data_IF_912961688695
#
_entry.id   IF_912961688695
#
_cell.length_a   1.000
_cell.length_b   1.000
_cell.length_c   1.000
_cell.angle_alpha   90.00
_cell.angle_beta   90.00
_cell.angle_gamma   90.00
#
_symmetry.space_group_name_H-M   'P 1'
#
loop_
_entity.id
_entity.type
_entity.pdbx_description
1 polymer ?
#
# COMPACT_ATOMS: atom_id res chain seq x y z
N UNK A 1 -5.47 8.06 4.48
CA UNK A 1 -4.05 7.86 4.00
C UNK A 1 -4.13 9.65 3.34
N UNK A 2 -4.90 9.59 2.28
CA UNK A 2 -4.94 11.30 2.36
C UNK A 2 -4.98 12.34 3.41
N UNK A 3 -6.60 11.81 4.01
CA UNK A 3 -6.93 12.99 4.85
C UNK A 3 -5.17 12.99 6.15
N UNK A 4 -4.91 11.90 6.78
CA UNK A 4 -4.00 12.61 7.08
C UNK A 4 -2.61 13.49 6.36
N UNK A 5 -2.46 13.36 5.37
CA UNK A 5 -1.59 14.07 4.90
C UNK A 5 -1.48 15.55 5.15
N UNK A 6 -0.57 16.32 5.99
CA UNK A 6 -0.30 17.29 6.72
C UNK A 6 -0.80 18.55 5.30
N UNK A 7 0.09 18.19 3.94
CA UNK A 7 -0.41 18.64 2.75
C UNK A 7 -1.80 19.27 2.48
N UNK A 8 -2.48 17.97 2.99
CA UNK A 8 -4.06 18.32 2.55
C UNK A 8 -4.90 19.32 3.21
N UNK A 9 -4.62 19.45 4.99
CA UNK A 9 -4.75 20.15 6.18
C UNK A 9 -4.62 21.57 5.51
N UNK A 10 -3.08 21.71 4.91
CA UNK A 10 -2.74 22.89 4.58
C UNK A 10 -3.75 23.41 3.17
N UNK A 11 -3.66 23.04 2.49
CA UNK A 11 -4.52 23.05 1.65
C UNK A 11 -5.96 22.85 1.66
N UNK A 12 -6.52 22.89 2.84
CA UNK A 12 -7.57 23.21 3.02
C UNK A 12 -8.34 24.29 3.60
N UNK A 13 -7.11 24.48 4.26
CA UNK A 13 -7.17 26.24 5.13
C UNK A 13 -6.63 27.03 3.88
N UNK A 14 -5.50 26.82 3.18
CA UNK A 14 -5.54 27.82 1.99
C UNK A 14 -6.66 28.47 1.18
N UNK A 15 -7.88 27.50 1.31
CA UNK A 15 -8.44 27.34 0.26
C UNK A 15 -9.91 27.68 1.03
N UNK A 16 -9.45 27.81 2.64
CA UNK A 16 -11.07 28.64 3.10
C UNK A 16 -11.56 27.22 3.62
N UNK A 17 -11.48 26.38 4.19
CA UNK A 17 -11.72 25.18 4.54
C UNK A 17 -11.15 24.94 5.72
N UNK A 18 -12.31 24.73 6.88
CA UNK A 18 -11.62 24.50 8.55
C UNK A 18 -11.70 23.11 8.28
N UNK A 19 -12.52 22.23 7.79
CA UNK A 19 -12.51 20.78 7.66
C UNK A 19 -12.14 20.45 6.29
N UNK A 20 -10.71 19.55 6.38
CA UNK A 20 -10.32 18.98 5.33
C UNK A 20 -10.87 17.80 4.63
N UNK A 21 -12.71 17.05 5.14
CA UNK A 21 -13.27 16.64 4.73
C UNK A 21 -14.50 17.35 3.45
N UNK A 22 -14.67 18.78 4.19
CA UNK A 22 -15.54 19.25 3.04
C UNK A 22 -14.29 19.96 2.11
N UNK A 23 -13.19 20.32 2.39
CA UNK A 23 -12.40 20.30 1.55
C UNK A 23 -12.10 19.54 0.13
N UNK A 24 -11.91 18.17 0.96
CA UNK A 24 -11.90 16.67 -0.56
C UNK A 24 -13.22 16.37 -1.07
N UNK A 25 -14.60 17.06 -0.79
CA UNK A 25 -15.85 16.68 -1.33
C UNK A 25 -15.86 18.13 -2.14
N UNK A 26 -14.76 19.71 -1.97
CA UNK A 26 -15.28 20.80 -2.64
C UNK A 26 -15.31 20.74 -4.13
N UNK A 27 -14.75 21.65 -5.12
CA UNK A 27 -14.68 21.75 -6.64
C UNK A 27 -13.07 21.68 -6.33
N UNK A 28 -12.32 21.73 -5.72
CA UNK A 28 -10.69 21.93 -5.88
C UNK A 28 -10.51 20.36 -5.58
N UNK A 29 -11.24 19.50 -5.52
CA UNK A 29 -10.86 18.32 -5.33
C UNK A 29 -12.44 17.73 -6.57
N UNK A 30 -12.06 17.75 -8.11
CA UNK A 30 -13.03 17.56 -8.62
C UNK A 30 -12.91 16.20 -8.86
N UNK A 31 -14.30 15.78 -8.84
CA UNK A 31 -14.33 14.02 -9.65
C UNK A 31 -13.89 13.74 -10.75
N UNK A 32 -12.99 12.88 -10.75
CA UNK A 32 -12.64 12.67 -12.27
C UNK A 32 -12.99 11.60 -13.12
N UNK A 33 -14.06 10.51 -12.26
CA UNK A 33 -14.85 9.70 -12.64
C UNK A 33 -15.54 9.06 -11.59
N UNK A 34 -17.20 8.85 -12.06
CA UNK A 34 -17.95 8.22 -11.07
C UNK A 34 -17.70 8.70 -9.49
N UNK A 35 -17.31 8.39 -8.38
CA UNK A 35 -17.20 9.14 -7.03
C UNK A 35 -15.57 9.33 -6.83
N UNK A 36 -14.97 8.90 -7.61
CA UNK A 36 -13.15 8.95 -8.00
C UNK A 36 -13.06 10.31 -8.24
N UNK A 37 -12.16 10.64 -7.02
CA UNK A 37 -11.57 12.67 -6.78
C UNK A 37 -10.38 12.23 -6.91
N UNK A 38 -9.92 13.47 -7.23
CA UNK A 38 -8.62 13.97 -8.05
C UNK A 38 -7.41 12.94 -6.64
N UNK A 39 -7.82 13.84 -5.58
CA UNK A 39 -7.18 12.73 -4.13
C UNK A 39 -7.08 11.39 -4.14
N UNK A 40 -7.74 10.90 -4.84
CA UNK A 40 -7.51 9.26 -4.64
C UNK A 40 -7.07 8.88 -5.88
N UNK A 41 -6.10 9.48 -6.16
CA UNK A 41 -5.06 9.25 -7.87
C UNK A 41 -4.07 9.19 -6.93
N UNK A 42 -2.95 8.58 -7.77
CA UNK A 42 -1.35 8.92 -7.53
C UNK A 42 -0.71 10.16 -7.88
N UNK A 43 -0.19 10.31 -7.09
CA UNK A 43 0.77 11.88 -7.37
C UNK A 43 2.21 10.74 -8.17
N UNK A 44 2.35 11.48 -9.26
CA UNK A 44 3.59 11.16 -9.77
C UNK A 44 4.85 11.94 -9.35
N UNK A 45 6.01 11.21 -8.86
CA UNK A 45 7.24 12.03 -8.82
C UNK A 45 8.29 11.41 -9.55
N UNK A 46 9.69 11.47 -9.12
CA UNK A 46 11.15 11.18 -9.74
C UNK A 46 11.34 9.99 -8.84
N UNK A 47 11.80 8.83 -8.70
CA UNK A 47 12.66 8.14 -7.14
C UNK A 47 13.31 7.00 -8.09
N UNK A 48 13.89 6.37 -7.09
CA UNK A 48 14.78 5.06 -7.35
C UNK A 48 14.91 4.10 -6.15
N UNK A 49 14.61 2.77 -6.21
CA UNK A 49 14.66 1.97 -5.17
C UNK A 49 15.84 0.74 -5.43
N UNK A 50 16.29 0.61 -4.67
CA UNK A 50 17.31 -1.00 -4.96
C UNK A 50 17.50 -1.86 -3.87
N UNK A 51 17.79 -3.06 -4.03
CA UNK A 51 17.80 -3.98 -3.15
C UNK A 51 18.57 -5.42 -3.42
N UNK A 52 19.01 -5.35 -2.25
CA UNK A 52 20.42 -6.39 -2.26
C UNK A 52 19.40 -7.74 -2.32
N UNK A 53 19.34 -8.94 -3.37
CA UNK A 53 18.77 -10.01 -2.58
C UNK A 53 20.21 -11.09 -2.98
N UNK A 54 20.17 -11.78 -1.71
CA UNK A 54 21.22 -12.87 -1.86
C UNK A 54 20.87 -14.66 -1.03
N UNK A 55 21.62 -15.55 -1.04
CA UNK A 55 21.46 -16.45 -0.02
C UNK A 55 21.44 -16.29 1.40
N UNK A 56 20.76 -16.92 2.28
CA UNK A 56 20.54 -16.36 3.63
C UNK A 56 21.93 -16.64 4.46
N UNK A 57 22.93 -17.49 3.93
CA UNK A 57 23.88 -17.32 4.95
C UNK A 57 24.88 -16.74 3.87
N UNK A 58 24.84 -15.97 3.10
CA UNK A 58 25.66 -14.73 2.55
C UNK A 58 25.74 -13.49 3.23
N UNK A 59 24.27 -13.31 3.71
CA UNK A 59 23.69 -11.92 4.40
C UNK A 59 24.88 -10.98 5.19
N UNK A 60 25.50 -11.90 6.27
CA UNK A 60 26.39 -11.06 6.60
C UNK A 60 27.88 -10.39 6.25
N UNK A 61 27.93 -11.05 4.74
CA UNK A 61 29.23 -10.22 4.23
C UNK A 61 28.53 -9.10 3.24
N UNK A 62 27.30 -8.72 3.48
CA UNK A 62 26.85 -7.39 3.06
C UNK A 62 26.78 -6.25 3.61
N UNK A 63 25.76 -7.30 5.21
CA UNK A 63 25.35 -6.14 6.39
C UNK A 63 25.59 -6.64 7.53
N UNK A 64 25.34 -5.68 8.79
CA UNK A 64 25.41 -6.23 9.81
C UNK A 64 24.32 -6.26 10.34
N UNK A 65 22.91 -5.60 10.07
CA UNK A 65 21.60 -5.82 10.11
C UNK A 65 20.86 -6.85 10.05
N UNK A 66 19.99 -7.16 10.81
CA UNK A 66 19.10 -8.49 10.76
C UNK A 66 18.80 -8.64 9.46
N UNK A 67 19.05 -9.45 8.62
CA UNK A 67 18.42 -9.88 7.37
C UNK A 67 16.66 -10.14 7.28
N UNK A 68 16.53 -9.75 6.14
CA UNK A 68 14.88 -10.25 6.15
C UNK A 68 15.09 -11.30 5.11
N UNK A 69 14.20 -12.09 5.69
CA UNK A 69 14.13 -13.56 4.83
C UNK A 69 12.90 -13.30 3.81
N UNK A 70 12.84 -13.67 2.16
CA UNK A 70 11.90 -13.88 1.36
C UNK A 70 11.58 -15.09 1.28
N UNK A 71 10.32 -15.07 2.27
CA UNK A 71 9.98 -16.29 2.46
C UNK A 71 8.83 -17.16 0.97
N UNK A 72 8.26 -16.24 0.20
CA UNK A 72 7.97 -16.41 -0.73
C UNK A 72 7.37 -15.76 -1.70
N UNK A 73 7.26 -15.70 -3.20
CA UNK A 73 6.60 -15.20 -4.36
C UNK A 73 5.71 -15.87 -5.08
N UNK A 74 4.65 -14.92 -5.31
CA UNK A 74 3.58 -15.68 -6.72
C UNK A 74 4.07 -14.62 -7.48
N UNK A 75 3.50 -14.97 -8.55
CA UNK A 75 3.16 -13.95 -10.03
C UNK A 75 1.78 -14.90 -10.67
N UNK A 76 1.15 -14.22 -11.35
CA UNK A 76 -0.13 -14.37 -12.28
C UNK A 76 -0.11 -12.96 -13.19
N UNK A 77 -0.62 -13.91 -14.09
CA UNK A 77 -1.07 -12.75 -15.32
C UNK A 77 -2.54 -13.95 -15.90
N UNK A 78 -3.46 -12.71 -16.72
CA UNK A 78 -4.20 -12.67 -17.35
C UNK A 78 -4.35 -12.26 -18.72
N UNK A 79 -5.15 -12.53 -19.13
CA UNK A 79 -5.85 -11.65 -20.63
C UNK A 79 -6.42 -10.95 -20.74
N UNK A 80 -5.82 -9.84 -21.40
CA UNK A 80 -6.14 -8.14 -21.57
C UNK A 80 -7.55 -7.50 -21.86
N UNK A 81 -8.12 -8.77 -22.10
CA UNK A 81 -9.69 -8.79 -22.37
C UNK A 81 -10.73 -9.37 -21.48
N UNK A 82 -9.65 -9.57 -20.27
CA UNK A 82 -10.84 -10.03 -19.53
C UNK A 82 -11.48 -8.83 -18.36
N UNK A 83 -12.44 -8.13 -18.09
CA UNK A 83 -12.59 -7.88 -16.98
C UNK A 83 -12.22 -7.62 -15.57
N UNK A 84 -11.04 -6.84 -14.78
CA UNK A 84 -11.16 -6.73 -13.44
C UNK A 84 -9.37 -8.06 -13.47
N UNK A 85 -9.20 -7.32 -14.56
CA UNK A 85 -7.61 -8.02 -14.46
C UNK A 85 -6.81 -8.14 -13.31
N UNK A 86 -6.56 -7.19 -12.51
CA UNK A 86 -5.81 -6.93 -11.38
C UNK A 86 -6.92 -7.45 -10.16
N UNK A 87 -7.84 -7.59 -9.75
CA UNK A 87 -8.73 -8.62 -8.96
C UNK A 87 -7.63 -9.81 -9.02
N UNK A 88 -8.27 -10.86 -10.08
CA UNK A 88 -7.87 -12.27 -10.69
C UNK A 88 -6.21 -12.45 -10.21
N UNK A 89 -5.53 -11.88 -10.89
CA UNK A 89 -4.30 -11.51 -10.90
C UNK A 89 -3.59 -11.26 -9.43
N UNK A 90 -4.19 -10.30 -8.83
CA UNK A 90 -3.48 -10.28 -7.31
C UNK A 90 -3.84 -11.49 -6.57
N UNK A 91 -5.11 -12.45 -6.62
CA UNK A 91 -5.69 -13.14 -5.94
C UNK A 91 -4.76 -14.58 -6.21
N UNK A 92 -4.51 -14.66 -7.50
CA UNK A 92 -4.09 -16.12 -7.81
C UNK A 92 -2.37 -16.05 -7.34
N UNK A 93 -2.10 -14.63 -7.42
CA UNK A 93 -0.56 -14.79 -7.29
C UNK A 93 -0.29 -14.56 -5.50
N UNK A 94 -1.46 -14.23 -4.66
CA UNK A 94 -1.66 -14.34 -3.57
C UNK A 94 -1.64 -15.72 -3.00
N UNK A 95 -2.42 -16.36 -3.54
CA UNK A 95 -3.00 -18.33 -3.49
C UNK A 95 -1.69 -18.93 -3.87
N UNK A 96 -0.88 -18.78 -4.60
CA UNK A 96 0.06 -19.46 -4.42
C UNK A 96 1.33 -18.92 -3.35
N UNK A 97 1.82 -17.91 -2.93
CA UNK A 97 2.37 -17.47 -1.81
C UNK A 97 1.92 -17.65 -0.78
N UNK A 98 0.68 -18.53 0.06
CA UNK A 98 0.30 -18.70 0.40
C UNK A 98 0.35 -20.63 0.79
N UNK A 99 -0.21 -21.37 -0.86
CA UNK A 99 0.53 -22.45 -0.44
C UNK A 99 1.88 -22.79 -0.93
N UNK A 100 2.58 -22.12 -1.08
CA UNK A 100 4.28 -22.06 -0.59
C UNK A 100 4.33 -22.02 0.54
N UNK A 101 4.33 -21.09 1.56
CA UNK A 101 4.92 -20.45 2.61
C UNK A 101 3.95 -21.23 3.67
N UNK A 102 2.67 -21.52 3.68
CA UNK A 102 2.05 -22.22 4.76
C UNK A 102 1.77 -21.26 5.66
N UNK A 103 1.97 -19.71 5.16
CA UNK A 103 1.33 -18.66 6.11
C UNK A 103 0.08 -17.83 5.92
N UNK A 104 -1.12 -17.93 6.86
CA UNK A 104 -2.19 -17.46 6.90
C UNK A 104 -2.38 -15.93 6.69
N UNK A 105 -3.57 -15.50 5.90
CA UNK A 105 -4.04 -14.58 6.05
C UNK A 105 -3.82 -13.38 6.96
N UNK A 106 -4.59 -14.06 8.25
CA UNK A 106 -4.47 -13.94 9.79
C UNK A 106 -2.79 -13.34 10.38
N UNK A 107 -1.85 -13.96 9.88
CA UNK A 107 -0.41 -13.92 10.26
C UNK A 107 0.07 -12.87 9.52
N UNK A 108 -0.66 -12.16 8.68
CA UNK A 108 0.20 -10.67 8.32
C UNK A 108 -0.24 -9.84 9.07
N UNK A 109 1.06 -9.25 9.59
CA UNK A 109 0.97 -8.01 9.88
C UNK A 109 0.99 -6.92 9.54
N UNK A 110 1.03 -6.44 7.74
CA UNK A 110 1.61 -5.22 7.33
C UNK A 110 0.91 -5.47 5.44
N UNK A 111 0.47 -4.88 5.18
CA UNK A 111 0.24 -4.80 3.51
C UNK A 111 0.74 -3.76 2.68
N UNK A 112 1.44 -3.70 2.05
CA UNK A 112 2.41 -3.13 1.01
C UNK A 112 1.28 -3.12 -0.23
N UNK A 113 0.31 -2.65 -0.49
CA UNK A 113 -0.58 -2.63 -1.55
C UNK A 113 -0.13 -1.43 -2.90
N UNK A 114 -0.33 -1.63 -4.24
CA UNK A 114 -0.41 -1.13 -5.29
C UNK A 114 -2.04 0.20 -5.02
N UNK A 115 -1.79 1.58 -4.90
CA UNK A 115 -2.64 2.27 -4.34
C UNK A 115 -2.76 3.32 -5.82
N UNK A 116 -2.77 2.89 -6.85
CA UNK A 116 -2.55 3.64 -7.63
C UNK A 116 -3.94 4.64 -7.89
N UNK A 117 -5.02 3.56 -7.52
CA UNK A 117 -6.05 4.36 -7.57
C UNK A 117 -6.38 3.83 -5.76
N UNK A 118 -7.33 4.99 -5.06
CA UNK A 118 -7.57 4.69 -3.49
C UNK A 118 -8.56 3.35 -3.83
N UNK A 119 -8.99 2.65 -4.91
CA UNK A 119 -10.10 1.53 -4.71
C UNK A 119 -9.36 0.17 -4.99
N UNK A 120 -7.72 0.74 -5.75
CA UNK A 120 -7.24 -0.72 -5.70
C UNK A 120 -6.50 -1.19 -4.31
N UNK A 121 -6.48 -0.44 -3.48
CA UNK A 121 -5.73 -0.77 -2.37
C UNK A 121 -7.09 -1.57 -1.55
N UNK A 122 -7.95 -1.03 -1.61
CA UNK A 122 -9.48 -1.64 -0.89
C UNK A 122 -9.22 -3.44 -1.58
N UNK A 123 -9.70 -3.51 -2.91
CA UNK A 123 -9.18 -4.24 -3.81
C UNK A 123 -8.41 -5.39 -3.44
N UNK A 124 -6.95 -4.89 -2.86
CA UNK A 124 -6.10 -5.81 -3.32
C UNK A 124 -5.76 -6.27 -1.11
N UNK A 125 -6.20 -5.55 -0.49
CA UNK A 125 -6.89 -5.72 0.75
C UNK A 125 -7.61 -7.17 0.91
N UNK A 126 -8.68 -6.97 0.09
CA UNK A 126 -9.92 -8.33 0.35
C UNK A 126 -9.36 -9.35 -0.42
N UNK A 127 -8.64 -9.03 -1.59
CA UNK A 127 -8.61 -10.23 -2.79
C UNK A 127 -7.22 -11.02 -2.14
N UNK A 128 -6.44 -10.34 -1.34
CA UNK A 128 -5.35 -11.09 -0.68
C UNK A 128 -5.86 -11.68 1.00
N UNK A 129 -6.79 -11.57 1.13
CA UNK A 129 -7.21 -11.73 2.21
C UNK A 129 -7.25 -11.33 3.71
N UNK A 130 -6.39 -9.92 3.39
CA UNK A 130 -5.59 -9.69 4.33
C UNK A 130 -6.94 -9.03 5.42
N UNK A 131 -8.06 -8.43 4.63
CA UNK A 131 -9.25 -7.83 5.01
C UNK A 131 -10.17 -8.94 4.65
N UNK A 132 -11.59 -9.31 5.37
CA UNK A 132 -12.86 -9.58 4.90
C UNK A 132 -13.39 -8.42 3.37
N UNK A 133 -13.85 -10.11 2.53
CA UNK A 133 -14.08 -9.90 1.25
C UNK A 133 -15.52 -8.80 1.66
N UNK A 134 -15.76 -7.87 0.69
CA UNK A 134 -17.11 -7.22 1.13
C UNK A 134 -17.12 -6.45 1.71
N UNK A 135 -15.95 -5.97 3.22
CA UNK A 135 -16.08 -5.64 4.74
C UNK A 135 -14.94 -4.54 4.71
N UNK A 136 -14.04 -5.04 3.77
CA UNK A 136 -12.34 -3.74 3.62
C UNK A 136 -12.90 -2.61 4.09
N UNK A 137 -13.55 -1.88 3.55
CA UNK A 137 -14.53 -0.71 3.66
C UNK A 137 -14.88 0.07 4.59
N UNK A 138 -14.72 -1.06 5.78
CA UNK A 138 -15.45 -0.46 7.48
C UNK A 138 -14.09 -0.07 7.85
N UNK A 139 -13.29 -1.25 7.55
CA UNK A 139 -11.45 -1.06 8.07
C UNK A 139 -10.83 0.52 7.51
N UNK A 140 -11.47 0.80 6.80
CA UNK A 140 -10.47 2.01 6.10
C UNK A 140 -11.37 3.25 6.88
N UNK A 141 -13.17 3.29 6.87
CA UNK A 141 -13.68 4.53 7.31
C UNK A 141 -13.26 4.44 8.94
N UNK A 142 -13.13 2.90 9.97
CA UNK A 142 -12.44 3.11 11.11
C UNK A 142 -11.58 3.50 10.95
N UNK A 143 -10.58 3.89 10.53
CA UNK A 143 -9.22 3.88 10.59
C UNK A 143 -8.33 3.12 11.07
N UNK A 144 -8.60 1.93 11.05
CA UNK A 144 -7.95 0.26 11.43
C UNK A 144 -6.89 0.48 11.05
N UNK A 145 -6.72 0.58 9.03
CA UNK A 145 -5.53 0.56 7.72
C UNK A 145 -4.94 1.86 7.92
N UNK A 146 -4.95 2.34 9.13
CA UNK A 146 -3.79 3.37 9.28
C UNK A 146 -2.83 3.11 9.89
N UNK A 147 -1.76 3.91 10.44
CA UNK A 147 -0.34 3.16 10.22
C UNK A 147 0.01 2.73 11.78
N UNK A 148 -1.11 3.46 12.41
CA UNK A 148 -1.28 3.37 14.17
C UNK A 148 -2.39 1.76 14.12
N UNK A 149 -3.05 1.55 13.37
CA UNK A 149 -4.16 0.28 13.17
C UNK A 149 -3.76 -1.04 13.42
N UNK A 150 -4.86 -1.73 13.64
CA UNK A 150 -4.68 -3.05 13.55
C UNK A 150 -4.65 -3.83 12.82
N UNK A 151 -4.70 -3.21 11.30
CA UNK A 151 -4.34 -4.08 10.14
C UNK A 151 -3.79 -2.82 9.02
N UNK A 152 -2.54 -2.45 9.45
CA UNK A 152 -2.10 -1.36 8.30
C UNK A 152 -1.40 -1.31 7.09
N UNK A 153 -1.76 -0.53 6.24
CA UNK A 153 -2.00 -0.83 4.72
C UNK A 153 -0.74 0.19 4.57
N UNK A 154 -0.02 0.20 3.72
CA UNK A 154 1.11 1.51 3.42
C UNK A 154 1.29 2.24 4.01
N UNK A 155 1.90 2.12 5.13
CA UNK A 155 2.25 2.56 6.29
C UNK A 155 3.22 4.05 5.92
N UNK A 156 3.57 4.19 4.65
CA UNK A 156 4.98 5.28 4.42
C UNK A 156 3.56 6.14 3.15
N UNK A 157 2.33 5.80 3.33
CA UNK A 157 1.46 6.53 2.46
C UNK A 157 1.29 6.55 1.27
N UNK A 158 1.73 5.36 0.98
CA UNK A 158 1.58 4.61 -0.83
C UNK A 158 1.59 5.72 -1.68
N UNK A 159 0.91 4.96 -3.10
CA UNK A 159 1.30 6.07 -4.03
C UNK A 159 0.38 7.56 -4.30
N UNK A 160 -0.95 7.21 -3.38
CA UNK A 160 -1.65 8.72 -3.52
C UNK A 160 -0.72 9.19 -2.39
N UNK A 161 0.39 9.16 -1.33
CA UNK A 161 0.92 10.38 -0.45
C UNK A 161 2.19 10.25 -0.46
N UNK A 162 3.10 9.30 -0.74
CA UNK A 162 4.43 9.10 -0.73
C UNK A 162 5.05 9.61 -2.31
N UNK A 163 4.23 8.90 -3.11
CA UNK A 163 4.25 9.54 -4.69
C UNK A 163 4.69 7.90 -5.35
N UNK A 164 4.48 8.51 -6.53
CA UNK A 164 4.69 6.87 -7.32
C UNK A 164 5.47 7.26 -8.81
N UNK A 165 6.77 6.31 -8.48
CA UNK A 165 7.70 6.68 -9.27
C UNK A 165 7.72 5.23 -10.15
N UNK A 166 6.65 4.84 -10.83
CA UNK A 166 6.19 3.89 -11.81
C UNK A 166 6.87 2.21 -11.16
N UNK A 167 7.90 2.00 -12.26
CA UNK A 167 8.34 0.86 -11.82
C UNK A 167 9.13 0.90 -10.19
N UNK A 168 9.90 1.94 -10.01
CA UNK A 168 10.32 2.01 -8.68
C UNK A 168 9.83 1.84 -7.36
N UNK A 169 8.05 1.86 -7.29
CA UNK A 169 7.71 2.05 -6.01
C UNK A 169 7.35 0.64 -5.34
N UNK A 170 6.97 -0.12 -6.64
CA UNK A 170 7.56 -2.13 -6.11
C UNK A 170 8.69 -2.57 -5.26
N UNK A 171 9.99 -1.99 -6.05
CA UNK A 171 10.61 -1.78 -4.83
C UNK A 171 10.89 -0.91 -3.45
N UNK A 172 10.15 0.28 -3.44
CA UNK A 172 10.42 0.98 -2.39
C UNK A 172 8.77 0.65 -1.93
N UNK A 173 8.06 -0.37 -1.94
CA UNK A 173 6.99 -1.49 -0.97
C UNK A 173 8.26 -2.12 -0.14
N UNK A 174 8.88 -2.96 -1.13
CA UNK A 174 9.74 -3.37 -0.20
C UNK A 174 10.83 -3.20 0.61
N UNK A 175 11.44 -2.29 0.36
CA UNK A 175 12.13 -1.26 1.27
C UNK A 175 11.35 -0.91 2.45
N UNK A 176 10.03 -0.43 2.03
CA UNK A 176 9.14 0.11 3.62
C UNK A 176 9.07 -0.74 4.41
N UNK A 177 8.38 -2.61 4.12
CA UNK A 177 9.03 -3.23 4.29
C UNK A 177 9.37 -4.32 5.09
N UNK A 178 10.99 -4.06 4.82
CA UNK A 178 12.10 -4.39 5.53
C UNK A 178 12.57 -3.42 6.47
N UNK A 179 12.55 -1.90 6.41
CA UNK A 179 12.47 -0.79 7.29
C UNK A 179 11.56 -1.10 8.58
N UNK A 180 10.45 -1.70 8.06
CA UNK A 180 9.38 -1.67 9.41
C UNK A 180 10.06 -3.63 10.11
N UNK A 181 10.06 -4.19 9.84
CA UNK A 181 10.66 -5.21 10.25
C UNK A 181 12.40 -4.80 10.59
N UNK A 182 12.82 -4.07 11.07
CA UNK A 182 13.93 -3.25 11.24
C UNK A 182 13.70 -2.60 12.56
N UNK A 183 12.61 -2.22 12.60
CA UNK A 183 12.38 -1.05 13.70
C UNK A 183 12.85 0.00 13.14
N UNK A 184 12.74 0.47 12.07
CA UNK A 184 13.29 1.75 11.49
C UNK A 184 12.63 2.58 11.22
N UNK A 185 11.49 2.34 11.26
CA UNK A 185 10.57 3.74 10.55
C UNK A 185 9.31 4.66 11.67
N UNK A 186 10.63 5.05 13.15
CA UNK A 186 9.95 5.22 13.92
C UNK A 186 8.35 5.36 14.17
N UNK A 187 7.76 6.39 14.27
CA UNK A 187 6.57 6.19 14.90
C UNK A 187 5.47 5.87 13.76
N UNK A 188 6.15 5.35 12.82
CA UNK A 188 5.40 4.22 11.83
C UNK A 188 5.39 2.47 12.48
N UNK A 189 7.29 2.48 12.93
CA UNK A 189 6.82 1.03 13.39
C UNK A 189 6.46 0.59 13.57
N UNK A 190 5.66 -1.27 13.23
CA UNK A 190 4.85 -2.01 13.17
C UNK A 190 6.22 -3.71 13.82
#
# INVERSE_FOLDING_TARGET
>A
LALARKEYQELAKENGYDDVMEYMKSFFNPKMTGNLRASGLELKCDGAAALIVCPTEMASQFTDKKPIEVLGIGNATREANQAHVEVFATQEATRQVYELTGVKPEEIDLLMANDFFITSQLIAAEVSGYLPEGEGWKYFIEGRTSFDGDKPINTNGGRCSFGHAHAASGLADIYEAVMQMRGACGERDR
#
